data_IF_401137767539
#
_entry.id   IF_401137767539
#
_cell.length_a   1.000
_cell.length_b   1.000
_cell.length_c   1.000
_cell.angle_alpha   90.00
_cell.angle_beta   90.00
_cell.angle_gamma   90.00
#
_symmetry.space_group_name_H-M   'P 1'
#
loop_
_entity.id
_entity.type
_entity.pdbx_description
1 polymer ?
#
# COMPACT_ATOMS: atom_id res chain seq x y z
N UNK A 1 16.12 24.65 3.21
CA UNK A 1 15.99 23.39 2.71
C UNK A 1 14.86 22.66 4.01
N UNK A 2 13.88 23.14 4.70
CA UNK A 2 13.32 22.80 4.68
C UNK A 2 11.81 22.75 4.23
N UNK A 3 11.89 23.56 3.49
CA UNK A 3 10.46 23.60 2.69
C UNK A 3 10.05 22.36 1.91
N UNK A 4 11.48 21.90 1.06
CA UNK A 4 11.27 20.94 0.07
C UNK A 4 11.18 19.66 0.91
N UNK A 5 11.52 19.21 1.84
CA UNK A 5 11.46 17.80 2.49
C UNK A 5 10.00 17.66 2.71
N UNK A 6 9.32 18.58 2.86
CA UNK A 6 8.14 18.33 3.29
C UNK A 6 7.20 18.42 1.74
N UNK A 7 7.01 19.00 1.01
CA UNK A 7 6.52 18.88 -0.39
C UNK A 7 6.83 17.42 -0.95
N UNK A 8 8.00 16.90 -0.70
CA UNK A 8 8.24 15.57 -1.26
C UNK A 8 7.54 14.57 -0.13
N UNK A 9 7.63 14.59 0.88
CA UNK A 9 6.78 14.08 1.79
C UNK A 9 5.27 13.64 0.90
N UNK A 10 4.76 14.80 1.30
CA UNK A 10 3.15 14.58 0.87
C UNK A 10 2.82 13.93 -0.30
N UNK A 11 4.06 14.47 -1.83
CA UNK A 11 4.34 13.92 -2.37
C UNK A 11 4.10 12.54 -2.49
N UNK A 12 5.55 12.03 -1.87
CA UNK A 12 5.32 10.38 -1.93
C UNK A 12 3.90 9.77 -1.05
N UNK A 13 3.68 10.34 0.08
CA UNK A 13 2.44 9.86 0.68
C UNK A 13 1.19 10.00 -0.75
N UNK A 14 0.77 10.77 -1.05
CA UNK A 14 0.09 11.22 -2.50
C UNK A 14 0.04 10.06 -3.31
N UNK A 15 1.31 9.60 -3.85
CA UNK A 15 1.81 8.96 -4.99
C UNK A 15 2.06 7.82 -4.54
N UNK A 16 2.05 7.13 -3.75
CA UNK A 16 1.89 5.85 -2.76
C UNK A 16 -0.01 5.03 -2.99
N UNK A 17 -0.30 6.27 -2.27
CA UNK A 17 -2.12 5.99 -2.10
C UNK A 17 -2.44 5.82 -3.41
N UNK A 18 -2.29 6.61 -4.66
CA UNK A 18 -2.71 6.98 -5.89
C UNK A 18 -2.22 5.41 -6.71
N UNK A 19 -1.05 5.12 -6.58
CA UNK A 19 -0.30 3.43 -6.91
C UNK A 19 -1.09 2.29 -6.60
N UNK A 20 -1.40 2.15 -5.08
CA UNK A 20 -1.98 1.18 -4.30
C UNK A 20 -3.58 0.87 -5.16
N UNK A 21 -3.96 2.23 -4.73
CA UNK A 21 -5.63 2.19 -4.92
C UNK A 21 -5.25 1.91 -6.65
N UNK A 22 -4.87 2.34 -7.50
CA UNK A 22 -5.20 2.16 -8.79
C UNK A 22 -4.72 0.41 -8.91
N UNK A 23 -3.41 -0.14 -8.32
CA UNK A 23 -3.14 -1.63 -8.24
C UNK A 23 -4.22 -2.41 -7.54
N UNK A 24 -5.14 -2.06 -6.69
CA UNK A 24 -6.51 -2.64 -5.97
C UNK A 24 -7.23 -2.81 -7.14
N UNK A 25 -7.42 -2.13 -8.04
CA UNK A 25 -8.56 -1.93 -9.03
C UNK A 25 -8.14 -2.17 -10.17
N UNK A 26 -7.18 -2.58 -10.43
CA UNK A 26 -6.57 -3.35 -12.08
C UNK A 26 -7.03 -4.42 -12.32
N UNK A 27 -7.43 -5.13 -11.41
CA UNK A 27 -7.73 -6.85 -12.14
C UNK A 27 -9.14 -6.35 -12.59
N UNK A 28 -9.85 -5.51 -11.88
CA UNK A 28 -11.62 -5.47 -11.91
C UNK A 28 -11.49 -5.01 -13.79
N UNK A 29 -10.57 -4.00 -13.89
CA UNK A 29 -10.71 -3.20 -15.33
C UNK A 29 -10.16 -4.03 -16.11
N UNK A 30 -8.87 -5.05 -16.21
CA UNK A 30 -8.22 -5.72 -16.69
C UNK A 30 -8.58 -7.23 -17.25
N UNK A 31 -10.13 -7.93 -16.98
CA UNK A 31 -10.10 -9.26 -17.40
C UNK A 31 -10.22 -9.07 -18.79
N UNK A 32 -10.34 -8.41 -19.35
CA UNK A 32 -10.44 -8.43 -20.88
C UNK A 32 -8.25 -8.58 -21.62
N UNK A 33 -7.38 -8.00 -20.41
CA UNK A 33 -6.17 -8.29 -21.28
C UNK A 33 -5.25 -9.13 -21.08
N UNK A 34 -5.89 -10.32 -20.26
CA UNK A 34 -5.47 -11.50 -19.57
C UNK A 34 -5.62 -12.41 -21.02
N UNK A 35 -4.35 -13.52 -21.60
CA UNK A 35 -5.35 -14.70 -22.04
C UNK A 35 -5.65 -15.94 -21.06
N UNK A 36 -6.80 -16.89 -21.85
CA UNK A 36 -6.89 -17.73 -20.47
C UNK A 36 -6.19 -18.54 -19.73
N UNK A 37 -4.82 -18.99 -20.33
CA UNK A 37 -3.81 -19.25 -20.10
C UNK A 37 -3.51 -18.72 -18.73
N UNK A 38 -2.91 -17.25 -18.89
CA UNK A 38 -2.81 -16.94 -17.63
C UNK A 38 -3.85 -16.65 -16.51
N UNK A 39 -5.14 -16.52 -16.86
CA UNK A 39 -6.25 -16.47 -16.09
C UNK A 39 -6.45 -18.08 -15.31
N UNK A 40 -5.78 -19.22 -15.76
CA UNK A 40 -5.74 -20.40 -15.09
C UNK A 40 -4.77 -20.47 -14.31
N UNK A 41 -3.68 -19.99 -14.56
CA UNK A 41 -2.70 -19.60 -13.57
C UNK A 41 -2.74 -18.47 -12.51
N UNK A 42 -3.43 -17.72 -12.62
CA UNK A 42 -4.13 -16.93 -11.53
C UNK A 42 -5.32 -17.50 -10.62
N UNK A 43 -6.12 -18.33 -11.33
CA UNK A 43 -7.03 -19.47 -10.92
C UNK A 43 -6.08 -20.25 -9.75
N UNK A 44 -5.15 -21.13 -10.06
CA UNK A 44 -4.02 -21.53 -9.25
C UNK A 44 -3.63 -20.96 -8.35
N UNK A 45 -3.19 -19.48 -8.23
CA UNK A 45 -2.90 -19.02 -7.00
C UNK A 45 -3.43 -18.70 -5.89
N UNK A 46 -4.59 -19.24 -5.71
CA UNK A 46 -5.08 -18.78 -4.56
C UNK A 46 -5.99 -17.50 -4.47
N UNK A 47 -5.41 -16.66 -5.11
CA UNK A 47 -5.62 -14.74 -5.16
C UNK A 47 -7.42 -15.06 -6.10
N UNK A 48 -7.75 -16.48 -6.69
CA UNK A 48 -8.73 -16.42 -8.00
C UNK A 48 -8.47 -14.86 -9.23
N UNK A 49 -8.28 -15.80 -10.38
CA UNK A 49 -8.25 -14.63 -11.28
C UNK A 49 -9.16 -13.39 -11.30
N UNK A 50 -10.11 -13.44 -10.29
CA UNK A 50 -10.93 -11.70 -9.86
C UNK A 50 -10.71 -12.24 -8.41
N UNK A 51 -10.81 -11.18 -7.33
CA UNK A 51 -11.02 -11.50 -6.20
C UNK A 51 -12.60 -11.82 -5.87
N UNK A 52 -12.63 -12.75 -5.42
CA UNK A 52 -14.67 -13.15 -5.47
C UNK A 52 -14.34 -11.84 -3.82
N UNK A 53 -15.66 -11.30 -3.96
CA UNK A 53 -16.49 -10.55 -3.39
C UNK A 53 -16.49 -10.45 -2.17
N UNK A 54 -16.14 -11.59 -1.93
CA UNK A 54 -15.77 -12.50 -0.03
C UNK A 54 -14.67 -11.85 0.52
N UNK A 55 -13.81 -11.79 -0.05
CA UNK A 55 -12.39 -11.49 0.67
C UNK A 55 -12.58 -10.36 1.59
N UNK A 56 -13.08 -9.71 2.20
CA UNK A 56 -13.62 -8.62 3.39
C UNK A 56 -12.51 -8.27 3.87
N UNK A 57 -11.30 -9.02 4.05
CA UNK A 57 -10.31 -8.35 4.43
C UNK A 57 -8.89 -7.78 3.34
N UNK A 58 -9.09 -7.62 2.31
CA UNK A 58 -8.49 -7.23 1.17
C UNK A 58 -9.01 -5.76 1.13
N UNK A 59 -10.56 -5.84 1.21
CA UNK A 59 -11.36 -3.71 1.60
C UNK A 59 -10.96 -3.65 2.47
N UNK A 60 -11.09 -4.15 3.68
CA UNK A 60 -10.59 -3.52 5.28
C UNK A 60 -9.05 -3.39 5.20
N UNK A 61 -8.40 -3.67 4.42
CA UNK A 61 -6.87 -3.26 4.31
C UNK A 61 -7.03 -1.98 3.51
N UNK A 62 -7.22 -2.38 2.32
CA UNK A 62 -7.21 -1.16 1.62
C UNK A 62 -7.73 0.18 2.20
N UNK A 63 -9.33 -0.19 2.80
CA UNK A 63 -9.58 1.12 3.59
C UNK A 63 -8.57 1.66 4.87
N UNK A 64 -8.30 0.67 5.45
CA UNK A 64 -6.84 0.98 6.69
C UNK A 64 -5.70 2.09 5.90
N UNK A 65 -5.12 1.02 5.25
CA UNK A 65 -4.24 1.97 3.57
C UNK A 65 -4.78 3.38 3.45
N UNK A 66 -5.90 3.52 2.99
CA UNK A 66 -6.50 4.90 2.53
C UNK A 66 -6.14 5.97 3.65
N UNK A 67 -7.48 5.56 5.07
CA UNK A 67 -7.45 6.08 6.24
C UNK A 67 -6.15 6.90 6.66
N UNK A 68 -5.61 5.59 6.95
CA UNK A 68 -3.68 6.15 7.88
C UNK A 68 -2.82 7.09 6.51
N UNK A 69 -3.28 6.59 5.46
CA UNK A 69 -2.55 7.64 4.28
C UNK A 69 -2.86 9.00 4.54
N UNK A 70 -4.15 9.31 4.33
CA UNK A 70 -4.78 10.42 4.60
C UNK A 70 -4.54 11.28 6.11
N UNK A 71 -4.20 10.21 7.13
CA UNK A 71 -3.72 10.59 8.53
C UNK A 71 -2.57 10.97 8.11
N UNK A 72 -1.72 10.54 7.37
CA UNK A 72 -0.56 11.13 7.13
C UNK A 72 -0.21 12.70 6.39
N UNK A 73 -0.82 12.21 5.34
CA UNK A 73 -1.24 13.86 5.30
C UNK A 73 -1.42 15.02 5.74
N UNK A 74 -2.28 14.74 6.88
CA UNK A 74 -2.42 15.56 8.16
C UNK A 74 -1.72 15.67 8.95
N UNK A 75 -0.54 15.15 9.08
CA UNK A 75 0.10 14.87 9.94
C UNK A 75 -0.15 13.87 11.36
N UNK A 76 -1.71 13.23 11.80
CA UNK A 76 -1.80 13.04 12.24
C UNK A 76 -1.08 11.82 13.22
N UNK A 77 -1.18 12.04 14.42
CA UNK A 77 -0.08 11.43 15.00
C UNK A 77 -0.73 9.38 15.15
N UNK A 78 -1.97 9.69 15.46
CA UNK A 78 -2.79 7.88 15.18
C UNK A 78 -2.41 7.14 13.72
N UNK A 79 -2.40 8.07 12.68
CA UNK A 79 -2.25 7.55 11.21
C UNK A 79 -0.76 6.92 11.32
N UNK A 80 0.31 7.46 11.84
CA UNK A 80 1.60 7.15 11.92
C UNK A 80 1.80 5.15 12.43
N UNK A 81 0.85 5.22 13.59
CA UNK A 81 0.98 4.01 14.39
C UNK A 81 0.17 3.05 13.38
N UNK A 82 -0.97 3.27 12.70
CA UNK A 82 -1.73 2.37 11.71
C UNK A 82 -1.33 2.27 10.44
N UNK A 83 -0.56 2.99 9.89
CA UNK A 83 0.32 2.84 8.80
C UNK A 83 1.21 1.74 8.79
N UNK A 84 2.26 1.74 10.29
CA UNK A 84 2.97 1.01 10.65
C UNK A 84 2.50 -0.33 11.30
N UNK A 85 1.24 -0.06 11.99
CA UNK A 85 0.35 -1.77 12.10
C UNK A 85 0.21 -2.51 10.99
N UNK A 86 -0.10 -1.75 9.72
CA UNK A 86 -0.75 -2.58 8.31
C UNK A 86 0.91 -3.30 7.74
N UNK A 87 1.89 -2.28 7.83
CA UNK A 87 3.24 -2.78 7.21
C UNK A 87 3.48 -4.26 7.86
N UNK A 88 3.54 -4.19 9.03
CA UNK A 88 4.27 -5.12 10.21
C UNK A 88 3.02 -6.01 9.95
N UNK A 89 1.62 -6.12 9.67
CA UNK A 89 1.21 -6.85 9.59
C UNK A 89 0.85 -7.89 8.06
N UNK A 90 1.46 -6.62 7.07
CA UNK A 90 2.15 -7.18 5.33
C UNK A 90 2.76 -8.04 6.22
N UNK A 91 4.18 -7.87 6.37
CA UNK A 91 5.34 -8.58 6.61
C UNK A 91 5.39 -9.46 7.51
N UNK A 92 4.10 -9.71 8.27
CA UNK A 92 4.04 -10.85 9.20
C UNK A 92 2.81 -11.87 8.41
N UNK A 93 2.12 -11.71 7.71
CA UNK A 93 1.26 -12.27 6.97
C UNK A 93 1.65 -13.06 5.96
N UNK A 94 2.67 -12.27 5.01
CA UNK A 94 3.24 -12.68 3.87
C UNK A 94 3.64 -13.90 3.72
N UNK A 95 4.32 -14.58 5.08
CA UNK A 95 4.99 -15.88 4.57
C UNK A 95 3.22 -16.74 4.89
N UNK A 96 2.70 -16.79 5.71
CA UNK A 96 1.21 -17.22 5.75
C UNK A 96 0.48 -16.92 4.98
N UNK A 97 0.57 -16.06 3.86
CA UNK A 97 -0.43 -16.59 2.61
C UNK A 97 0.13 -17.19 1.68
N UNK A 98 0.93 -18.63 2.12
CA UNK A 98 1.66 -19.27 1.28
C UNK A 98 2.06 -18.96 -0.07
N UNK A 99 2.86 -19.98 -1.64
CA UNK A 99 3.39 -19.27 -2.48
C UNK A 99 2.71 -19.11 -3.31
N UNK A 100 2.53 -17.23 -4.05
CA UNK A 100 1.56 -16.75 -4.90
C UNK A 100 2.62 -16.87 -5.94
N UNK A 101 1.75 -17.37 -7.14
CA UNK A 101 2.26 -16.71 -8.27
C UNK A 101 2.31 -15.43 -8.53
N UNK A 102 2.85 -14.27 -8.85
CA UNK A 102 2.40 -13.00 -9.23
C UNK A 102 2.98 -12.86 -10.49
N UNK A 103 2.18 -12.01 -11.48
CA UNK A 103 2.57 -11.79 -12.81
C UNK A 103 3.99 -10.43 -12.81
N UNK A 104 4.63 -10.37 -13.65
CA UNK A 104 5.76 -9.56 -13.87
C UNK A 104 5.59 -7.91 -13.44
N UNK A 105 4.17 -8.06 -13.78
CA UNK A 105 3.53 -5.98 -13.69
C UNK A 105 3.82 -6.03 -11.84
N UNK A 106 2.46 -7.06 -11.36
CA UNK A 106 2.02 -6.79 -10.25
C UNK A 106 3.56 -7.07 -9.21
N UNK A 107 4.55 -7.93 -9.59
CA UNK A 107 5.83 -7.64 -8.96
C UNK A 107 6.47 -6.82 -8.49
N UNK A 108 6.89 -5.50 -9.75
CA UNK A 108 7.35 -4.40 -10.12
C UNK A 108 6.53 -3.35 -9.17
N UNK A 109 5.16 -3.57 -9.37
CA UNK A 109 4.22 -2.06 -8.78
C UNK A 109 4.49 -2.46 -6.96
N UNK A 110 4.19 -3.90 -6.78
CA UNK A 110 4.77 -4.31 -5.21
C UNK A 110 5.84 -3.84 -4.95
N UNK A 111 6.75 -4.14 -5.16
CA UNK A 111 8.35 -3.96 -5.28
C UNK A 111 8.18 -2.53 -5.01
N UNK A 112 7.88 -1.15 -5.75
CA UNK A 112 7.80 0.11 -5.73
C UNK A 112 7.19 0.63 -5.00
N UNK A 113 5.91 0.00 -4.47
CA UNK A 113 5.08 0.66 -3.52
C UNK A 113 6.09 0.06 -2.20
N UNK A 114 6.81 -1.17 -1.74
CA UNK A 114 7.56 -1.28 -0.77
C UNK A 114 8.41 -0.69 -0.43
N UNK A 115 9.11 0.20 -1.33
CA UNK A 115 10.46 1.00 -1.60
C UNK A 115 10.19 2.45 -0.82
N UNK A 116 8.68 2.49 -1.88
CA UNK A 116 7.93 3.95 -0.93
C UNK A 116 7.33 4.25 -0.04
N UNK A 117 7.04 3.15 0.90
CA UNK A 117 6.04 2.95 1.92
C UNK A 117 7.36 2.93 3.06
N UNK A 118 8.33 2.43 2.84
CA UNK A 118 9.77 2.44 3.61
C UNK A 118 10.01 3.59 3.51
N UNK A 119 10.01 4.40 2.06
CA UNK A 119 10.71 5.55 2.26
C UNK A 119 9.59 6.96 3.16
N UNK A 120 8.41 6.59 3.26
CA UNK A 120 7.49 7.59 4.08
C UNK A 120 7.45 6.69 5.52
N UNK A 121 7.96 5.20 5.81
CA UNK A 121 8.43 4.94 7.24
C UNK A 121 9.56 5.76 7.37
N UNK A 122 10.69 5.87 7.21
CA UNK A 122 11.78 6.46 7.07
C UNK A 122 11.30 7.83 7.53
N UNK A 123 10.83 8.75 6.39
CA UNK A 123 10.66 9.65 6.70
C UNK A 123 10.17 10.50 7.58
N UNK A 124 8.94 9.72 8.06
CA UNK A 124 7.71 10.13 9.19
C UNK A 124 8.57 9.93 10.78
N UNK A 125 9.12 8.73 10.76
CA UNK A 125 10.23 8.52 12.54
C UNK A 125 12.10 9.15 12.19
N UNK A 126 12.08 9.06 11.41
CA UNK A 126 14.08 9.31 10.94
C UNK A 126 13.77 10.60 10.89
N UNK A 127 13.30 11.68 9.94
CA UNK A 127 13.08 12.65 9.82
C UNK A 127 12.69 14.15 10.42
N UNK A 128 13.24 15.12 9.91
CA UNK A 128 12.51 16.46 11.41
C UNK A 128 11.01 16.40 10.39
N UNK A 129 10.35 16.01 9.39
CA UNK A 129 9.04 15.54 9.39
C UNK A 129 8.24 15.31 10.98
N UNK A 130 8.96 14.28 11.22
CA UNK A 130 8.80 13.49 12.76
C UNK A 130 8.16 14.95 13.87
N UNK A 131 8.95 15.97 13.82
CA UNK A 131 8.29 17.12 14.83
C UNK A 131 7.27 17.54 14.94
N UNK A 132 6.76 17.63 13.30
CA UNK A 132 5.15 18.14 12.95
C UNK A 132 4.30 17.36 13.46
N UNK A 133 4.51 16.39 13.50
CA UNK A 133 3.09 15.31 14.02
C UNK A 133 2.98 15.60 15.80
N UNK A 134 4.22 15.87 16.49
CA UNK A 134 4.00 16.33 17.88
C UNK A 134 3.34 17.65 17.56
N UNK A 135 3.41 18.57 17.21
CA UNK A 135 2.71 20.46 16.80
C UNK A 135 1.31 20.06 16.41
N UNK A 136 0.42 19.02 16.06
CA UNK A 136 -1.01 18.83 15.39
C UNK A 136 -1.29 17.66 15.76
N UNK A 137 -1.13 17.19 17.39
CA UNK A 137 -1.75 16.17 17.86
C UNK A 137 -1.87 16.40 18.85
N UNK A 138 -2.13 17.47 19.52
CA UNK A 138 -2.33 18.14 20.75
C UNK A 138 -4.02 18.07 20.49
#
# INVERSE_FOLDING_TARGET
>A
MFFEKKCSYNVLVGFSLCIYVFWFFWPYIGVNYYSSSQLDLMFLNGTGGVLPVDYYLDYLVLFFYVVSSLGLLFRKNWARLVFVSLLLADVILSPLSGAMVLLGVDKVIHTVLMLIDGCILALTFLSSVKDEFGKKGG
#
